data_IF_380223929289
#
_entry.id   IF_380223929289
#
_cell.length_a   1.000
_cell.length_b   1.000
_cell.length_c   1.000
_cell.angle_alpha   90.00
_cell.angle_beta   90.00
_cell.angle_gamma   90.00
#
_symmetry.space_group_name_H-M   'P 1'
#
loop_
_entity.id
_entity.type
_entity.pdbx_description
1 polymer ?
#
# COMPACT_ATOMS: atom_id res chain seq x y z
N UNK A 1 -38.54 -4.37 -55.72
CA UNK A 1 -38.56 -3.45 -54.64
C UNK A 1 -38.90 -3.82 -53.36
N UNK A 2 -37.54 -3.66 -52.16
CA UNK A 2 -37.83 -3.68 -51.38
C UNK A 2 -36.73 -4.17 -50.64
N UNK A 3 -35.72 -3.01 -50.03
CA UNK A 3 -34.58 -3.15 -49.76
C UNK A 3 -34.65 -3.51 -48.21
N UNK A 4 -33.81 -4.42 -48.14
CA UNK A 4 -33.38 -5.14 -46.71
C UNK A 4 -31.89 -4.22 -46.33
N UNK A 5 -32.86 -2.97 -45.42
CA UNK A 5 -31.50 -2.36 -45.16
C UNK A 5 -30.56 -3.22 -43.73
N UNK A 6 -29.46 -3.18 -44.25
CA UNK A 6 -27.91 -3.47 -43.40
C UNK A 6 -28.16 -2.45 -42.61
N UNK A 7 -28.79 -2.61 -41.04
CA UNK A 7 -29.14 -1.94 -39.91
C UNK A 7 -27.33 -2.15 -39.38
N UNK A 8 -26.22 -1.84 -39.87
CA UNK A 8 -25.13 -2.29 -39.18
C UNK A 8 -25.37 -1.38 -37.61
N UNK A 9 -26.35 -2.56 -36.11
CA UNK A 9 -26.06 -2.09 -34.75
C UNK A 9 -24.81 -1.38 -34.91
N UNK A 10 -24.83 -0.16 -35.21
CA UNK A 10 -23.10 0.38 -34.14
C UNK A 10 -24.02 1.07 -33.19
N UNK A 11 -23.59 -0.27 -32.24
CA UNK A 11 -23.77 0.10 -30.17
C UNK A 11 -23.20 1.32 -30.24
N UNK A 12 -23.15 2.53 -29.94
CA UNK A 12 -22.76 3.71 -29.62
C UNK A 12 -21.66 3.11 -28.30
N UNK A 13 -20.38 3.29 -29.05
CA UNK A 13 -19.35 2.44 -28.28
C UNK A 13 -19.06 3.12 -27.46
N UNK A 14 -19.75 4.55 -26.69
CA UNK A 14 -19.36 5.51 -25.78
C UNK A 14 -20.64 4.82 -25.00
N UNK A 15 -21.80 4.38 -25.40
CA UNK A 15 -22.57 3.68 -24.32
C UNK A 15 -22.06 2.63 -23.48
N UNK A 16 -21.20 1.94 -24.19
CA UNK A 16 -20.50 0.46 -24.02
C UNK A 16 -19.53 1.09 -22.64
N UNK A 17 -19.00 1.99 -23.05
CA UNK A 17 -17.60 2.26 -22.33
C UNK A 17 -18.51 3.03 -20.62
N UNK A 18 -19.59 3.93 -21.21
CA UNK A 18 -20.39 3.78 -20.41
C UNK A 18 -20.98 2.69 -19.04
N UNK A 19 -21.35 2.23 -19.62
CA UNK A 19 -21.94 0.62 -19.47
C UNK A 19 -20.29 -0.04 -18.64
N UNK A 20 -19.21 -0.39 -19.16
CA UNK A 20 -17.89 -0.48 -18.70
C UNK A 20 -17.40 -0.29 -17.39
N UNK A 21 -17.84 0.77 -17.83
CA UNK A 21 -17.44 2.09 -16.52
C UNK A 21 -18.15 1.49 -14.86
N UNK A 22 -19.47 1.72 -15.09
CA UNK A 22 -20.69 1.14 -14.38
C UNK A 22 -20.53 0.38 -13.88
N UNK A 23 -20.06 -0.87 -14.32
CA UNK A 23 -20.05 -2.44 -13.66
C UNK A 23 -18.43 -2.24 -13.21
N UNK A 24 -18.00 -1.79 -13.50
CA UNK A 24 -16.23 -1.22 -12.15
C UNK A 24 -16.58 -0.71 -10.80
N UNK A 25 -17.88 0.09 -10.77
CA UNK A 25 -18.26 0.62 -9.56
C UNK A 25 -18.95 0.39 -8.59
N UNK A 26 -19.23 -0.97 -8.44
CA UNK A 26 -19.56 -1.65 -7.26
C UNK A 26 -18.96 -1.81 -5.89
N UNK A 27 -18.82 -1.14 -5.61
CA UNK A 27 -18.00 -0.36 -4.48
C UNK A 27 -17.19 1.41 -4.44
N UNK A 28 -17.72 1.56 -5.31
CA UNK A 28 -17.86 3.30 -5.30
C UNK A 28 -18.78 4.31 -5.05
N UNK A 29 -20.11 3.73 -4.47
CA UNK A 29 -21.32 4.51 -3.84
C UNK A 29 -20.67 5.45 -3.13
N UNK A 30 -20.79 7.03 -3.73
CA UNK A 30 -19.62 8.00 -3.38
C UNK A 30 -20.23 8.37 -1.87
N UNK A 31 -19.62 7.96 -0.52
CA UNK A 31 -19.71 8.23 1.05
C UNK A 31 -19.17 9.39 0.98
N UNK A 32 -18.99 10.36 -0.40
CA UNK A 32 -17.73 11.31 -0.25
C UNK A 32 -17.88 12.64 0.49
N UNK A 33 -19.29 12.85 0.81
CA UNK A 33 -19.56 13.82 2.41
C UNK A 33 -18.88 13.71 3.53
N UNK A 34 -18.88 12.25 4.01
CA UNK A 34 -18.75 11.70 5.21
C UNK A 34 -16.99 11.96 4.75
N UNK A 35 -16.49 11.70 4.10
CA UNK A 35 -15.10 11.43 3.88
C UNK A 35 -14.16 13.28 3.84
N UNK A 36 -14.90 14.37 3.36
CA UNK A 36 -14.63 15.56 3.33
C UNK A 36 -14.63 16.21 4.62
N UNK A 37 -15.53 15.76 5.29
CA UNK A 37 -15.85 16.11 6.57
C UNK A 37 -14.78 15.21 7.68
N UNK A 38 -14.57 14.07 7.49
CA UNK A 38 -13.22 13.55 8.11
C UNK A 38 -12.30 14.00 7.97
N UNK A 39 -11.95 14.49 6.49
CA UNK A 39 -10.72 15.16 6.19
C UNK A 39 -10.58 16.88 6.84
N UNK A 40 -11.65 17.54 6.50
CA UNK A 40 -11.72 18.65 7.60
C UNK A 40 -11.04 18.94 8.63
N UNK A 41 -11.70 17.81 9.34
CA UNK A 41 -11.60 17.70 11.11
C UNK A 41 -9.58 17.37 11.31
N UNK A 42 -9.46 16.44 10.38
CA UNK A 42 -7.73 15.87 10.19
C UNK A 42 -7.02 17.22 9.89
N UNK A 43 -7.41 17.78 8.91
CA UNK A 43 -6.32 18.67 8.54
C UNK A 43 -6.95 20.24 9.66
N UNK A 44 -7.80 20.52 10.04
CA UNK A 44 -8.03 21.31 11.06
C UNK A 44 -6.75 20.83 12.51
N UNK A 45 -6.96 19.51 13.16
CA UNK A 45 -6.15 18.77 14.00
C UNK A 45 -4.40 19.46 13.57
N UNK A 46 -4.11 18.95 12.00
CA UNK A 46 -2.86 19.14 11.91
C UNK A 46 -2.40 21.02 12.19
N UNK A 47 -3.35 21.42 11.52
CA UNK A 47 -3.07 22.90 11.84
C UNK A 47 -2.93 23.66 12.68
N UNK A 48 -3.85 22.74 14.05
CA UNK A 48 -4.02 23.24 15.15
C UNK A 48 -2.70 22.63 15.99
N UNK A 49 -1.96 21.80 15.72
CA UNK A 49 -0.96 21.07 15.76
C UNK A 49 -0.03 21.80 15.64
N UNK A 50 0.21 22.31 14.46
CA UNK A 50 1.73 22.71 13.49
C UNK A 50 1.73 24.36 14.73
N UNK A 51 0.38 25.15 14.45
CA UNK A 51 0.74 26.57 15.60
C UNK A 51 1.08 26.21 16.75
N UNK A 52 0.86 25.18 17.54
CA UNK A 52 0.94 24.84 18.73
C UNK A 52 2.88 24.57 19.01
N UNK A 53 3.33 24.48 17.94
CA UNK A 53 4.70 23.75 18.27
C UNK A 53 5.93 24.51 17.40
N UNK A 54 5.08 25.81 16.64
CA UNK A 54 6.02 26.36 15.91
C UNK A 54 6.70 27.11 17.07
N UNK A 55 7.94 26.94 17.29
CA UNK A 55 8.79 27.75 18.37
C UNK A 55 9.60 28.61 17.46
N UNK A 56 10.03 29.99 17.40
CA UNK A 56 10.44 30.87 16.95
C UNK A 56 12.14 31.13 18.05
N UNK A 57 12.85 31.23 17.60
CA UNK A 57 14.65 30.86 18.07
C UNK A 57 15.04 32.17 17.38
N UNK A 58 16.07 32.73 18.17
CA UNK A 58 16.73 33.80 17.82
C UNK A 58 17.60 33.48 16.11
N UNK A 59 17.82 32.36 15.55
CA UNK A 59 18.24 32.22 14.52
C UNK A 59 17.62 31.50 13.22
N UNK A 60 16.46 30.46 13.93
CA UNK A 60 15.49 30.17 13.18
C UNK A 60 13.80 29.65 13.45
N UNK A 61 13.21 29.97 13.02
CA UNK A 61 12.01 28.51 12.88
C UNK A 61 11.99 27.23 13.48
N UNK A 62 11.45 26.79 14.31
CA UNK A 62 11.81 25.04 14.80
C UNK A 62 10.34 24.67 14.89
N UNK A 63 9.64 23.87 13.90
CA UNK A 63 8.40 22.88 14.27
C UNK A 63 8.51 21.39 14.90
N UNK A 64 7.71 21.13 15.55
CA UNK A 64 7.87 19.60 15.91
C UNK A 64 6.52 18.91 14.71
N UNK A 65 7.40 18.30 13.91
CA UNK A 65 6.32 17.26 13.35
C UNK A 65 5.29 16.61 13.80
N UNK A 66 4.04 16.70 13.56
CA UNK A 66 3.29 15.47 13.92
C UNK A 66 3.59 14.05 14.27
N UNK A 67 3.51 13.82 15.23
CA UNK A 67 3.86 12.43 16.10
C UNK A 67 2.79 11.51 15.98
N UNK A 68 2.52 10.99 14.96
CA UNK A 68 1.08 9.76 15.17
C UNK A 68 0.66 9.37 16.31
N UNK A 69 0.14 9.86 17.69
CA UNK A 69 -0.26 8.98 18.66
C UNK A 69 -0.53 7.30 18.86
N UNK A 70 -1.07 7.09 17.56
CA UNK A 70 -1.82 5.72 16.95
C UNK A 70 -0.88 5.52 16.51
N UNK A 71 0.48 4.78 16.75
CA UNK A 71 1.21 3.66 15.80
C UNK A 71 0.42 2.94 16.61
N UNK A 72 -0.75 2.15 15.17
CA UNK A 72 -0.96 0.88 15.39
C UNK A 72 0.08 -0.52 15.69
N UNK A 73 0.66 -0.71 16.75
CA UNK A 73 1.37 -2.02 16.70
C UNK A 73 1.14 -2.46 15.31
N UNK A 74 2.07 -2.85 14.72
CA UNK A 74 2.43 -3.49 13.03
C UNK A 74 2.15 -4.73 13.78
N UNK A 75 1.21 -5.68 12.76
CA UNK A 75 1.56 -7.10 13.09
C UNK A 75 2.92 -7.37 12.81
N UNK A 76 3.39 -8.21 13.60
CA UNK A 76 4.50 -9.06 13.73
C UNK A 76 4.84 -10.07 12.56
N UNK A 77 6.04 -9.90 11.63
CA UNK A 77 6.13 -10.81 10.60
C UNK A 77 6.60 -11.96 11.09
N UNK A 78 6.89 -12.44 12.23
CA UNK A 78 7.86 -13.24 12.54
C UNK A 78 6.96 -15.19 12.54
N UNK A 79 5.74 -15.19 12.52
CA UNK A 79 5.36 -16.10 11.69
C UNK A 79 5.20 -16.45 10.07
N UNK A 80 5.68 -15.06 9.54
CA UNK A 80 6.14 -15.42 7.68
C UNK A 80 7.16 -15.62 7.87
N UNK A 81 8.11 -15.34 8.30
CA UNK A 81 9.72 -14.95 7.91
C UNK A 81 10.07 -16.66 8.91
N UNK A 82 9.34 -17.19 9.38
CA UNK A 82 9.64 -18.59 10.29
C UNK A 82 9.25 -19.93 8.82
N UNK A 83 7.72 -19.17 8.32
CA UNK A 83 7.35 -20.45 7.16
C UNK A 83 8.58 -20.23 6.12
N UNK A 84 9.11 -19.11 5.92
CA UNK A 84 9.94 -18.79 4.68
C UNK A 84 11.38 -19.32 4.62
N UNK A 85 11.69 -19.18 6.25
CA UNK A 85 13.46 -19.98 6.80
C UNK A 85 12.82 -21.47 6.44
N UNK A 86 11.64 -22.00 6.60
CA UNK A 86 11.57 -23.68 6.33
C UNK A 86 11.66 -23.74 5.41
N UNK A 87 10.49 -23.30 4.51
CA UNK A 87 10.80 -23.42 2.81
C UNK A 87 11.57 -23.50 2.19
N UNK A 88 12.96 -22.34 2.96
CA UNK A 88 14.17 -22.09 1.95
C UNK A 88 15.07 -23.62 2.57
N UNK A 89 14.92 -23.63 4.03
CA UNK A 89 15.73 -24.68 4.07
C UNK A 89 15.61 -25.91 3.32
N UNK A 90 14.04 -26.16 3.37
CA UNK A 90 13.86 -27.66 2.99
C UNK A 90 14.09 -27.42 1.18
N UNK A 91 14.33 -26.53 0.75
CA UNK A 91 14.37 -26.31 -0.84
C UNK A 91 15.97 -26.35 -1.00
N UNK A 92 16.91 -25.66 -0.15
CA UNK A 92 18.44 -25.73 -0.19
C UNK A 92 18.76 -27.41 0.51
N UNK A 93 18.08 -28.15 1.38
CA UNK A 93 18.46 -29.37 1.56
C UNK A 93 18.81 -30.43 0.06
N UNK A 94 18.05 -30.17 -0.56
CA UNK A 94 17.53 -30.67 -1.98
C UNK A 94 18.95 -30.74 -2.55
N UNK A 95 19.78 -29.68 -2.81
CA UNK A 95 21.15 -29.73 -3.22
C UNK A 95 22.49 -29.59 -2.49
N UNK A 96 23.18 -30.61 -2.44
CA UNK A 96 23.95 -30.33 -1.01
C UNK A 96 25.29 -29.52 -1.71
N UNK A 97 25.51 -29.38 -2.81
CA UNK A 97 26.63 -28.70 -3.15
C UNK A 97 26.37 -27.42 -3.03
N UNK A 98 25.20 -26.48 -3.16
CA UNK A 98 25.16 -25.35 -3.14
C UNK A 98 24.46 -24.62 -1.36
N UNK A 99 24.21 -26.47 -0.95
CA UNK A 99 23.84 -25.79 0.46
C UNK A 99 25.20 -25.31 1.69
N UNK A 100 26.42 -26.49 0.90
CA UNK A 100 28.15 -26.52 0.93
C UNK A 100 28.34 -24.94 0.58
N UNK A 101 28.13 -24.34 -0.47
CA UNK A 101 28.42 -23.08 -0.72
C UNK A 101 28.02 -22.01 0.56
N UNK A 102 26.53 -22.06 0.47
CA UNK A 102 25.99 -21.45 1.78
C UNK A 102 26.95 -21.47 2.74
N UNK A 103 26.88 -22.80 3.54
CA UNK A 103 27.93 -22.79 4.62
C UNK A 103 29.00 -22.25 5.01
N UNK A 104 29.85 -22.50 3.79
CA UNK A 104 31.30 -21.46 3.69
C UNK A 104 31.23 -20.11 4.15
N UNK A 105 30.06 -19.72 3.34
CA UNK A 105 29.72 -18.21 3.31
C UNK A 105 29.70 -17.40 4.90
N UNK A 106 28.48 -18.47 5.73
CA UNK A 106 28.11 -18.24 6.97
C UNK A 106 28.80 -18.62 8.34
N UNK A 107 29.39 -19.62 8.44
CA UNK A 107 30.07 -20.22 9.34
C UNK A 107 31.19 -19.59 9.37
N UNK A 108 32.21 -18.82 9.01
CA UNK A 108 33.26 -17.97 8.76
C UNK A 108 32.77 -17.00 9.78
N UNK A 109 31.65 -15.88 9.73
CA UNK A 109 31.17 -14.83 10.04
C UNK A 109 30.70 -15.19 11.93
N UNK A 110 29.70 -16.38 12.00
CA UNK A 110 29.09 -16.75 12.76
C UNK A 110 29.98 -17.01 14.09
N UNK A 111 31.37 -17.57 13.84
CA UNK A 111 32.34 -17.60 14.58
C UNK A 111 32.95 -16.35 15.68
N UNK A 112 32.72 -15.10 15.20
CA UNK A 112 33.56 -13.80 15.36
C UNK A 112 32.70 -13.34 16.53
N UNK A 113 31.39 -13.96 17.06
CA UNK A 113 30.73 -13.62 18.15
C UNK A 113 30.70 -14.07 19.33
#
# INVERSE_FOLDING_TARGET
>A
MVSMDASSDVVDEKELWIRYWSLEAPGTEEFTESEKDVQSVIDKRVWDHFEQTVEKRDDYYYVRLHWEELATPLPDNKAIAYRNLVSVWNSLQKDADLLEEYNGVFLPHTKQR
#
